data_IF_376382991886
#
_entry.id   IF_376382991886
#
_cell.length_a   1.000
_cell.length_b   1.000
_cell.length_c   1.000
_cell.angle_alpha   90.00
_cell.angle_beta   90.00
_cell.angle_gamma   90.00
#
_symmetry.space_group_name_H-M   'P 1'
#
loop_
_entity.id
_entity.type
_entity.pdbx_description
1 polymer ?
#
# COMPACT_ATOMS: atom_id res chain seq x y z
N UNK A 1 -17.05 56.57 27.09
CA UNK A 1 -16.00 57.69 26.48
C UNK A 1 -14.89 58.16 26.61
N UNK A 2 -14.86 58.93 25.10
CA UNK A 2 -13.69 59.01 24.03
C UNK A 2 -12.88 58.11 23.44
N UNK A 3 -13.79 58.95 21.74
CA UNK A 3 -13.25 58.35 20.31
C UNK A 3 -12.26 58.64 19.69
N UNK A 4 -10.98 57.36 19.09
CA UNK A 4 -10.57 58.32 17.79
C UNK A 4 -10.83 57.42 16.68
N UNK A 5 -11.22 57.92 15.37
CA UNK A 5 -11.26 57.72 14.37
C UNK A 5 -9.88 57.64 12.94
N UNK A 6 -9.25 56.79 12.10
CA UNK A 6 -8.92 57.18 11.37
C UNK A 6 -9.48 56.90 10.34
N UNK A 7 -10.15 57.28 9.10
CA UNK A 7 -9.37 58.17 7.70
C UNK A 7 -9.02 57.36 6.92
N UNK A 8 -10.03 56.69 6.05
CA UNK A 8 -9.60 56.81 4.45
C UNK A 8 -10.13 57.94 3.28
N UNK A 9 -9.07 58.46 2.76
CA UNK A 9 -9.63 59.24 1.75
C UNK A 9 -9.62 59.08 0.33
N UNK A 10 -10.53 59.94 -0.59
CA UNK A 10 -11.93 59.54 -1.67
C UNK A 10 -10.51 59.41 -3.26
N UNK A 11 -11.00 58.48 -3.70
CA UNK A 11 -11.42 58.57 -5.30
C UNK A 11 -10.05 59.55 -6.50
N UNK A 12 -10.70 59.33 -7.76
CA UNK A 12 -11.50 59.29 -8.63
C UNK A 12 -11.07 58.38 -9.93
N UNK A 13 -12.34 58.08 -10.52
CA UNK A 13 -12.85 57.13 -11.79
C UNK A 13 -12.31 57.66 -12.98
N UNK A 14 -11.83 56.64 -14.15
CA UNK A 14 -12.70 56.60 -15.38
C UNK A 14 -11.80 55.56 -16.79
N UNK A 15 -12.99 55.17 -17.34
CA UNK A 15 -12.39 54.66 -18.44
C UNK A 15 -13.11 53.29 -18.54
N UNK A 16 -13.85 52.75 -18.91
CA UNK A 16 -14.40 51.78 -20.37
C UNK A 16 -13.85 51.63 -21.26
N UNK A 17 -13.56 50.58 -21.93
CA UNK A 17 -14.98 49.64 -22.72
C UNK A 17 -14.58 48.69 -23.28
N UNK A 18 -15.03 47.73 -23.49
CA UNK A 18 -16.08 46.61 -24.31
C UNK A 18 -15.17 45.51 -24.76
N UNK A 19 -15.85 44.42 -24.73
CA UNK A 19 -15.55 43.61 -25.31
C UNK A 19 -16.60 41.98 -24.83
N UNK A 20 -17.65 42.00 -25.38
CA UNK A 20 -18.57 41.06 -25.88
C UNK A 20 -18.83 39.98 -25.90
N UNK A 21 -19.19 39.16 -24.81
CA UNK A 21 -19.37 37.73 -24.54
C UNK A 21 -20.75 37.06 -25.61
N UNK A 22 -20.70 36.42 -26.91
CA UNK A 22 -21.96 36.13 -27.70
C UNK A 22 -21.57 34.28 -27.67
N UNK A 23 -22.75 34.24 -26.81
CA UNK A 23 -23.48 32.69 -26.90
C UNK A 23 -22.99 31.78 -28.16
N UNK A 24 -22.51 30.56 -28.71
CA UNK A 24 -22.95 29.56 -29.46
C UNK A 24 -23.20 28.48 -28.86
N UNK A 25 -24.20 27.36 -29.00
CA UNK A 25 -24.41 26.23 -28.50
C UNK A 25 -24.32 25.84 -30.25
N UNK A 26 -23.63 24.72 -30.01
CA UNK A 26 -24.54 24.14 -31.84
C UNK A 26 -23.48 22.55 -32.03
N UNK A 27 -23.65 21.15 -30.94
CA UNK A 27 -22.75 20.12 -31.49
C UNK A 27 -23.80 19.15 -31.88
N UNK A 28 -23.41 19.06 -33.05
CA UNK A 28 -24.15 17.95 -33.95
C UNK A 28 -24.18 16.29 -33.96
N UNK A 29 -25.15 14.97 -33.80
CA UNK A 29 -24.97 14.26 -32.83
C UNK A 29 -23.87 13.04 -34.15
N UNK A 30 -22.49 12.61 -33.48
CA UNK A 30 -21.94 11.43 -34.37
C UNK A 30 -22.27 10.42 -34.57
N UNK A 31 -22.63 9.41 -35.54
CA UNK A 31 -23.55 8.27 -36.01
C UNK A 31 -22.51 7.42 -35.34
N UNK A 32 -23.25 6.38 -34.74
CA UNK A 32 -22.57 4.80 -34.27
C UNK A 32 -22.32 4.33 -35.63
N UNK A 33 -21.22 3.96 -35.73
CA UNK A 33 -20.89 2.90 -37.00
C UNK A 33 -20.53 1.52 -36.43
N UNK A 34 -21.70 0.32 -35.98
CA UNK A 34 -21.29 -0.64 -35.49
C UNK A 34 -20.16 -1.75 -36.70
N UNK A 35 -18.99 -1.79 -36.09
CA UNK A 35 -17.96 -2.59 -36.83
C UNK A 35 -18.98 -4.20 -36.62
N UNK A 36 -18.89 -4.75 -37.50
CA UNK A 36 -18.68 -6.41 -37.31
C UNK A 36 -18.06 -7.65 -36.57
N UNK A 37 -18.35 -8.38 -35.39
CA UNK A 37 -17.75 -9.39 -35.03
C UNK A 37 -17.03 -10.07 -35.84
N UNK A 38 -15.70 -10.12 -35.67
CA UNK A 38 -15.09 -11.30 -36.24
C UNK A 38 -15.22 -12.63 -35.32
N UNK A 39 -15.51 -13.99 -36.22
CA UNK A 39 -15.75 -14.96 -34.93
C UNK A 39 -14.13 -15.19 -34.73
N UNK A 40 -13.97 -16.20 -33.06
CA UNK A 40 -12.90 -16.81 -32.41
C UNK A 40 -12.82 -17.80 -33.08
N UNK A 41 -11.76 -18.28 -33.49
CA UNK A 41 -10.96 -19.86 -33.86
C UNK A 41 -11.12 -20.36 -32.49
N UNK A 42 -11.41 -21.82 -32.34
CA UNK A 42 -11.48 -22.49 -31.45
C UNK A 42 -9.90 -22.76 -30.99
N UNK A 43 -9.54 -22.79 -29.50
CA UNK A 43 -8.31 -23.06 -28.73
C UNK A 43 -8.64 -24.98 -28.24
N UNK A 44 -7.28 -25.88 -28.74
CA UNK A 44 -7.33 -26.88 -28.64
C UNK A 44 -7.13 -27.24 -27.27
N UNK A 45 -7.61 -28.64 -26.74
CA UNK A 45 -7.91 -28.59 -25.23
C UNK A 45 -6.51 -29.51 -24.68
N UNK A 46 -6.27 -29.40 -23.97
CA UNK A 46 -4.95 -30.21 -23.26
C UNK A 46 -5.01 -31.80 -22.86
N UNK A 47 -4.18 -32.69 -23.46
CA UNK A 47 -4.51 -33.86 -22.90
C UNK A 47 -4.00 -34.21 -21.23
N UNK A 48 -4.46 -35.74 -20.38
CA UNK A 48 -4.16 -35.77 -19.34
C UNK A 48 -2.95 -36.86 -19.34
N UNK A 49 -1.95 -36.50 -19.00
CA UNK A 49 -0.71 -37.13 -18.50
C UNK A 49 -0.31 -37.32 -17.05
N UNK A 50 -0.93 -38.76 -16.67
CA UNK A 50 -1.20 -39.42 -14.98
C UNK A 50 -0.12 -38.39 -14.11
N UNK A 51 -0.28 -37.90 -13.36
CA UNK A 51 0.55 -38.41 -11.19
C UNK A 51 0.51 -39.73 -11.22
N UNK A 52 1.16 -40.38 -10.79
CA UNK A 52 1.43 -41.71 -10.10
C UNK A 52 1.78 -41.23 -9.07
N UNK A 53 0.31 -41.86 -7.70
CA UNK A 53 0.31 -41.31 -6.38
C UNK A 53 0.81 -42.86 -5.69
N UNK A 54 1.68 -42.62 -4.75
CA UNK A 54 2.40 -43.44 -4.28
C UNK A 54 1.49 -44.03 -2.70
N UNK A 55 1.01 -44.93 -2.41
CA UNK A 55 -0.22 -45.33 -1.66
C UNK A 55 0.93 -45.99 -0.97
N UNK A 56 1.45 -46.05 0.34
CA UNK A 56 1.88 -46.84 0.93
C UNK A 56 1.46 -47.46 2.21
N UNK A 57 1.43 -49.04 2.04
CA UNK A 57 0.60 -50.07 2.58
C UNK A 57 1.53 -50.34 4.10
N UNK A 58 1.10 -50.30 5.27
CA UNK A 58 1.84 -50.87 6.31
C UNK A 58 1.04 -52.07 6.51
N UNK A 59 1.34 -53.23 6.70
CA UNK A 59 1.33 -54.61 6.71
C UNK A 59 1.71 -54.75 8.78
N UNK A 60 0.61 -54.74 9.16
CA UNK A 60 0.36 -55.16 10.78
C UNK A 60 0.77 -56.69 10.94
N UNK A 61 1.86 -56.94 11.70
CA UNK A 61 2.24 -58.64 12.10
C UNK A 61 2.86 -58.33 13.65
N UNK A 62 1.96 -58.67 14.37
CA UNK A 62 3.22 -58.98 15.67
C UNK A 62 3.24 -60.72 16.13
N UNK A 63 4.37 -60.80 16.66
CA UNK A 63 4.61 -62.36 17.82
C UNK A 63 5.96 -61.67 18.35
N UNK A 64 5.59 -62.38 19.81
CA UNK A 64 6.64 -62.04 20.73
C UNK A 64 8.20 -63.62 20.48
N UNK A 65 8.90 -62.82 21.58
CA UNK A 65 9.55 -63.80 22.34
C UNK A 65 10.74 -63.14 22.62
N UNK A 66 11.20 -63.45 24.11
CA UNK A 66 11.88 -63.03 24.93
C UNK A 66 13.70 -63.11 24.14
N UNK A 67 14.52 -62.27 24.65
CA UNK A 67 15.72 -62.52 25.31
C UNK A 67 16.44 -60.92 25.63
N UNK A 68 17.34 -61.24 26.76
CA UNK A 68 17.73 -59.86 27.49
C UNK A 68 19.59 -59.54 27.24
N UNK A 69 19.50 -58.16 27.61
CA UNK A 69 20.78 -57.91 27.87
C UNK A 69 21.54 -57.19 26.44
N UNK A 70 22.01 -56.07 25.78
CA UNK A 70 23.17 -55.34 26.47
C UNK A 70 22.47 -53.46 26.08
N UNK A 71 23.26 -52.71 27.33
CA UNK A 71 22.21 -51.31 26.99
C UNK A 71 23.26 -50.70 26.55
N UNK A 72 23.30 -49.84 25.29
CA UNK A 72 24.23 -48.68 24.57
C UNK A 72 22.95 -47.91 24.26
N UNK A 73 23.72 -46.33 25.44
CA UNK A 73 22.80 -45.57 25.42
C UNK A 73 23.48 -44.76 24.25
N UNK A 74 22.38 -45.06 22.94
CA UNK A 74 22.23 -44.00 21.97
C UNK A 74 20.77 -43.46 22.39
N UNK A 75 21.81 -41.57 22.43
CA UNK A 75 20.40 -40.52 22.91
C UNK A 75 20.05 -40.62 21.40
N UNK A 76 18.53 -40.54 21.47
CA UNK A 76 17.74 -39.96 20.58
C UNK A 76 18.48 -38.57 20.28
N UNK A 77 19.38 -38.09 18.85
CA UNK A 77 19.12 -36.53 18.72
C UNK A 77 18.01 -36.29 18.25
N UNK A 78 17.45 -35.36 19.19
CA UNK A 78 16.53 -34.86 18.76
C UNK A 78 16.82 -33.30 18.28
N UNK A 79 16.28 -33.51 16.94
CA UNK A 79 16.28 -32.05 15.77
C UNK A 79 15.42 -31.21 16.91
N UNK A 80 15.89 -30.52 17.88
CA UNK A 80 14.79 -29.33 18.29
C UNK A 80 15.14 -28.27 17.06
N UNK A 81 14.26 -27.75 16.98
CA UNK A 81 14.59 -26.73 15.76
C UNK A 81 13.64 -25.86 17.02
N UNK A 82 14.98 -25.13 17.50
CA UNK A 82 15.01 -23.97 18.49
C UNK A 82 14.97 -22.73 17.67
N UNK A 83 13.57 -22.24 17.32
CA UNK A 83 13.39 -21.12 17.24
C UNK A 83 13.90 -20.16 18.36
N UNK A 84 15.62 -19.60 18.70
CA UNK A 84 15.42 -19.02 19.41
C UNK A 84 14.83 -17.95 20.24
N UNK A 85 14.48 -17.98 21.21
CA UNK A 85 13.58 -16.41 21.05
C UNK A 85 14.55 -15.42 21.13
N UNK A 86 14.21 -13.87 20.35
CA UNK A 86 14.85 -12.94 19.73
C UNK A 86 15.45 -12.83 21.11
N UNK A 87 16.90 -12.17 21.16
CA UNK A 87 18.28 -11.52 22.23
C UNK A 87 17.35 -10.30 22.78
N UNK A 88 16.96 -10.24 24.22
CA UNK A 88 16.43 -9.69 24.82
C UNK A 88 16.92 -8.33 24.45
N UNK A 89 17.99 -8.00 24.35
CA UNK A 89 18.56 -6.78 24.04
C UNK A 89 17.91 -6.47 22.78
N UNK A 90 18.27 -7.07 21.96
CA UNK A 90 17.70 -6.97 19.98
C UNK A 90 16.80 -6.29 20.07
N UNK A 91 15.74 -6.47 21.20
CA UNK A 91 13.86 -6.15 21.35
C UNK A 91 14.25 -4.79 22.06
N UNK A 92 14.77 -4.77 22.76
CA UNK A 92 15.48 -3.39 23.39
C UNK A 92 15.71 -2.35 22.20
N UNK A 93 16.90 -2.82 21.85
CA UNK A 93 17.41 -1.87 20.76
C UNK A 93 16.53 -1.05 19.53
N UNK A 94 15.58 -2.26 18.86
CA UNK A 94 14.88 -1.56 17.56
C UNK A 94 13.65 -0.96 18.05
N UNK A 95 13.39 -0.31 20.10
CA UNK A 95 13.08 1.10 20.15
C UNK A 95 13.54 2.38 19.56
N UNK A 96 15.01 1.94 18.89
CA UNK A 96 16.08 3.02 18.57
C UNK A 96 16.64 3.50 19.40
N UNK A 97 17.58 3.98 19.01
CA UNK A 97 18.16 4.32 17.51
C UNK A 97 19.16 2.73 16.76
N UNK A 98 18.87 2.06 15.83
CA UNK A 98 19.40 1.05 15.57
C UNK A 98 19.93 1.10 13.91
N UNK A 99 20.62 1.04 13.02
CA UNK A 99 21.36 1.14 11.79
C UNK A 99 20.15 0.30 10.98
N UNK A 100 19.28 0.82 9.83
CA UNK A 100 18.67 0.21 9.27
C UNK A 100 18.88 -1.14 8.54
N UNK A 101 20.58 -1.35 8.28
CA UNK A 101 20.83 -2.17 8.01
C UNK A 101 21.31 -3.22 8.71
N UNK A 102 21.37 -2.89 10.23
CA UNK A 102 21.87 -4.09 11.00
C UNK A 102 21.58 -5.48 10.80
N UNK A 103 22.53 -6.82 10.65
CA UNK A 103 22.32 -7.90 10.12
C UNK A 103 20.94 -8.37 11.76
N UNK A 104 21.65 -7.96 12.62
CA UNK A 104 20.28 -8.80 13.57
C UNK A 104 18.96 -8.25 13.27
N UNK A 105 18.67 -7.07 12.71
CA UNK A 105 17.37 -6.05 12.39
C UNK A 105 17.04 -6.56 11.42
N UNK A 106 17.66 -6.96 10.68
CA UNK A 106 17.15 -7.76 9.21
C UNK A 106 16.79 -8.80 9.12
N UNK A 107 17.80 -9.90 10.14
CA UNK A 107 17.05 -11.37 10.60
C UNK A 107 15.52 -11.43 11.35
N UNK A 108 16.22 -10.61 12.48
CA UNK A 108 14.76 -10.17 13.14
C UNK A 108 13.49 -9.66 12.27
N UNK A 109 13.07 -8.84 11.77
CA UNK A 109 12.33 -8.50 10.67
C UNK A 109 11.88 -9.42 10.08
N UNK A 110 12.67 -10.23 9.32
CA UNK A 110 12.53 -11.37 8.46
C UNK A 110 11.71 -12.55 9.03
N UNK A 111 12.38 -12.73 10.63
CA UNK A 111 11.72 -14.02 10.84
C UNK A 111 10.50 -13.39 11.74
N UNK A 112 10.61 -12.61 12.56
CA UNK A 112 9.32 -12.13 13.66
C UNK A 112 7.87 -11.32 12.95
N UNK A 113 8.42 -10.38 12.11
CA UNK A 113 7.78 -8.85 11.72
C UNK A 113 7.02 -9.25 10.21
N UNK A 114 7.54 -10.32 9.59
CA UNK A 114 7.27 -10.62 8.07
C UNK A 114 6.53 -11.64 8.06
N UNK A 115 5.33 -11.58 8.13
CA UNK A 115 3.90 -12.99 7.55
C UNK A 115 4.67 -13.52 5.71
N UNK A 116 4.86 -14.67 5.29
CA UNK A 116 4.99 -15.13 3.93
C UNK A 116 3.86 -14.66 2.86
N UNK A 117 3.44 -14.35 1.68
CA UNK A 117 2.37 -14.90 1.11
C UNK A 117 1.81 -16.19 1.27
N UNK A 118 0.52 -15.93 1.15
CA UNK A 118 -0.51 -16.76 1.08
C UNK A 118 -0.19 -18.24 0.26
N UNK A 119 0.26 -18.99 0.43
CA UNK A 119 -0.35 -20.56 -0.29
C UNK A 119 -1.90 -21.31 -0.55
N UNK A 120 -2.57 -20.42 0.35
CA UNK A 120 -4.12 -20.81 0.34
C UNK A 120 -4.67 -19.92 -0.34
N UNK A 121 -5.84 -20.68 -1.28
CA UNK A 121 -6.65 -19.78 -2.10
C UNK A 121 -7.60 -18.48 -1.60
N UNK A 122 -7.22 -17.10 -2.32
CA UNK A 122 -7.65 -16.08 -1.56
C UNK A 122 -8.79 -15.95 -0.90
N UNK A 123 -9.49 -14.93 0.20
CA UNK A 123 -10.31 -15.54 0.58
C UNK A 123 -11.44 -13.78 0.59
N UNK A 124 -11.25 -13.16 -0.63
CA UNK A 124 -11.73 -11.78 -0.83
C UNK A 124 -13.37 -11.85 -0.46
N UNK A 125 -13.77 -11.07 -0.56
CA UNK A 125 -15.32 -10.77 -0.20
C UNK A 125 -16.44 -10.71 -1.15
N UNK A 126 -17.15 -11.85 -0.87
CA UNK A 126 -18.14 -12.22 -1.58
C UNK A 126 -19.27 -11.14 -1.44
N UNK A 127 -19.24 -10.66 -0.55
CA UNK A 127 -20.77 -9.52 -0.19
C UNK A 127 -20.94 -8.56 -1.42
N UNK A 128 -22.82 -8.70 -1.96
CA UNK A 128 -22.66 -7.45 -2.81
C UNK A 128 -22.66 -6.18 -2.29
N UNK A 129 -22.79 -6.02 -1.25
CA UNK A 129 -22.59 -4.42 -0.85
C UNK A 129 -21.29 -3.94 -0.78
N UNK A 130 -20.54 -4.41 -0.90
CA UNK A 130 -18.71 -4.44 -0.21
C UNK A 130 -18.41 -4.39 -1.82
N UNK A 131 -18.34 -5.26 -2.34
CA UNK A 131 -18.29 -5.63 -3.90
C UNK A 131 -18.63 -4.28 -4.84
N UNK A 132 -19.71 -3.62 -4.52
CA UNK A 132 -20.04 -2.65 -5.29
C UNK A 132 -19.88 -1.50 -4.75
N UNK A 133 -18.85 -1.10 -3.67
CA UNK A 133 -18.14 0.04 -2.85
C UNK A 133 -16.78 0.11 -2.69
N UNK A 134 -16.10 -1.09 -2.80
CA UNK A 134 -14.91 -1.48 -2.64
C UNK A 134 -13.68 -0.66 -3.70
N UNK A 135 -14.33 -0.08 -4.52
CA UNK A 135 -13.27 0.71 -5.78
C UNK A 135 -13.90 2.23 -5.62
N UNK A 136 -13.88 2.90 -4.97
CA UNK A 136 -14.14 4.68 -5.17
C UNK A 136 -13.50 5.24 -4.88
N UNK A 137 -13.18 6.77 -5.00
CA UNK A 137 -12.74 7.46 -4.57
C UNK A 137 -11.00 7.55 -5.07
N UNK A 138 -10.33 8.28 -4.76
CA UNK A 138 -8.64 8.06 -5.04
C UNK A 138 -8.51 6.82 -6.36
N UNK A 139 -8.62 5.63 -5.39
CA UNK A 139 -8.37 3.99 -6.25
C UNK A 139 -9.00 4.34 -7.53
N UNK A 140 -9.93 5.18 -8.42
CA UNK A 140 -10.23 5.26 -9.76
C UNK A 140 -9.27 5.50 -10.36
N UNK A 141 -8.52 6.90 -9.96
CA UNK A 141 -7.54 7.39 -10.54
C UNK A 141 -6.35 6.45 -10.67
N UNK A 142 -6.07 6.52 -9.04
CA UNK A 142 -4.87 5.59 -9.22
C UNK A 142 -4.43 4.07 -9.87
N UNK A 143 -5.21 3.61 -10.24
CA UNK A 143 -5.66 2.21 -10.31
C UNK A 143 -5.84 2.41 -12.51
N UNK A 144 -6.68 3.63 -13.03
CA UNK A 144 -6.13 4.57 -14.29
C UNK A 144 -5.07 4.41 -14.52
N UNK A 145 -4.32 5.51 -13.91
CA UNK A 145 -3.10 6.02 -14.27
C UNK A 145 -2.03 4.93 -14.19
N UNK A 146 -1.69 3.96 -13.37
CA UNK A 146 -0.84 2.75 -13.19
C UNK A 146 -0.88 1.96 -13.81
N UNK A 147 -2.28 1.77 -14.33
CA UNK A 147 -2.68 0.26 -15.53
C UNK A 147 -2.31 1.04 -16.71
N UNK A 148 -1.98 2.39 -17.17
CA UNK A 148 -1.48 2.37 -18.63
C UNK A 148 0.40 2.99 -18.11
N UNK A 149 0.72 2.96 -16.77
CA UNK A 149 2.53 3.19 -16.69
C UNK A 149 2.90 1.47 -16.92
N UNK A 150 2.00 0.83 -16.31
CA UNK A 150 2.55 -0.88 -16.22
C UNK A 150 2.59 -1.51 -17.13
N UNK A 151 1.43 -1.12 -18.17
CA UNK A 151 0.92 -1.60 -19.73
C UNK A 151 0.98 -3.32 -19.51
N UNK A 152 0.48 -3.52 -18.67
CA UNK A 152 0.64 -5.30 -18.95
C UNK A 152 1.79 -6.41 -18.47
N UNK A 153 2.85 -5.08 -17.93
CA UNK A 153 3.92 -5.92 -17.28
C UNK A 153 3.84 -7.28 -16.31
N UNK A 154 3.87 -8.77 -16.28
CA UNK A 154 3.77 -8.82 -15.50
C UNK A 154 5.10 -9.33 -14.20
N UNK A 155 4.71 -10.42 -12.96
CA UNK A 155 6.07 -10.31 -12.34
C UNK A 155 6.55 -9.28 -11.47
N UNK A 156 6.42 -8.00 -11.22
CA UNK A 156 6.51 -6.99 -10.97
C UNK A 156 6.69 -6.97 -8.96
N UNK A 157 6.73 -6.61 -8.53
CA UNK A 157 7.08 -6.07 -6.93
C UNK A 157 6.45 -4.69 -6.50
N UNK A 158 5.21 -4.84 -5.49
CA UNK A 158 5.04 -3.65 -5.11
C UNK A 158 4.68 -3.79 -3.48
N UNK A 159 4.91 -2.13 -3.29
CA UNK A 159 4.51 -2.01 -1.50
C UNK A 159 3.81 -1.26 -1.83
N UNK A 160 2.63 -1.44 -0.76
CA UNK A 160 1.16 -0.77 -0.48
C UNK A 160 1.54 -0.78 1.16
N UNK A 161 1.73 0.77 1.66
CA UNK A 161 1.32 0.92 3.26
C UNK A 161 0.52 2.10 3.13
N UNK A 162 -0.70 1.66 4.32
CA UNK A 162 -2.25 1.53 4.27
C UNK A 162 -3.23 0.54 3.70
N UNK A 163 -2.44 -0.61 3.74
CA UNK A 163 -2.77 -1.62 3.07
C UNK A 163 -4.70 -2.09 3.69
N UNK A 164 -4.77 -1.59 4.81
CA UNK A 164 -6.30 -1.22 5.39
C UNK A 164 -6.43 -3.18 5.60
N UNK A 165 -8.16 -3.68 5.51
CA UNK A 165 -8.51 -4.82 5.30
C UNK A 165 -7.67 -5.85 4.34
N UNK A 166 -6.68 -5.36 3.15
CA UNK A 166 -6.54 -6.52 2.03
C UNK A 166 -7.28 -6.11 1.03
N UNK A 167 -8.39 -5.48 0.85
CA UNK A 167 -9.33 -5.60 -0.24
C UNK A 167 -9.87 -4.51 -0.56
N UNK A 168 -10.08 -3.44 0.33
CA UNK A 168 -11.31 -2.68 -0.17
C UNK A 168 -9.91 -1.29 -0.55
N UNK A 169 -10.32 -0.60 -1.38
CA UNK A 169 -9.71 0.48 -2.36
C UNK A 169 -7.82 -0.05 -2.04
N UNK A 170 -7.56 -1.22 -2.59
CA UNK A 170 -6.36 -1.73 -2.92
C UNK A 170 -5.55 -1.40 -3.82
N UNK A 171 -4.64 -0.73 -3.99
CA UNK A 171 -4.12 -0.06 -5.15
C UNK A 171 -3.11 -0.89 -5.44
N UNK A 172 -3.01 -2.30 -4.79
CA UNK A 172 -1.93 -3.34 -5.28
C UNK A 172 -2.82 -4.52 -5.76
N UNK A 173 -4.29 -5.08 -5.21
CA UNK A 173 -4.51 -6.66 -5.35
C UNK A 173 -5.09 -6.89 -7.12
N UNK A 174 -4.80 -6.11 -7.53
CA UNK A 174 -4.99 -6.24 -9.04
C UNK A 174 -3.71 -6.67 -9.62
N UNK A 175 -2.52 -6.40 -9.22
CA UNK A 175 -0.99 -6.86 -9.85
C UNK A 175 -1.34 -8.09 -9.52
N UNK A 176 -1.27 -8.25 -8.10
CA UNK A 176 -1.27 -10.12 -7.51
C UNK A 176 -2.51 -11.36 -8.71
N UNK A 177 -3.53 -10.33 -8.60
CA UNK A 177 -4.46 -11.23 -9.40
C UNK A 177 -4.45 -11.37 -10.80
N UNK A 178 -4.39 -10.13 -11.58
CA UNK A 178 -4.30 -9.85 -13.22
C UNK A 178 -2.48 -10.53 -13.85
N UNK A 179 -1.59 -10.00 -13.23
CA UNK A 179 -0.19 -9.90 -13.16
C UNK A 179 0.69 -10.51 -12.85
N UNK A 180 0.35 -11.30 -11.56
CA UNK A 180 1.17 -12.30 -10.75
C UNK A 180 1.92 -11.58 -10.33
N UNK A 181 1.91 -10.29 -9.74
CA UNK A 181 3.30 -9.33 -9.18
C UNK A 181 3.45 -10.12 -7.78
N UNK A 182 3.92 -9.60 -6.92
CA UNK A 182 4.30 -10.08 -5.07
C UNK A 182 4.81 -8.75 -5.24
N UNK A 183 4.62 -8.89 -3.62
CA UNK A 183 4.69 -7.38 -2.94
C UNK A 183 4.84 -7.41 -1.00
N UNK A 184 4.87 -6.45 -0.63
CA UNK A 184 4.35 -6.24 0.58
C UNK A 184 3.79 -5.25 0.99
N UNK A 185 2.83 -5.72 2.00
CA UNK A 185 1.58 -5.09 2.50
C UNK A 185 1.88 -4.65 4.13
N UNK A 186 1.84 -3.48 4.48
CA UNK A 186 1.95 -2.51 5.51
C UNK A 186 0.33 -2.57 6.44
N UNK A 187 0.22 -2.81 7.28
CA UNK A 187 -0.74 -2.29 7.83
C UNK A 187 -0.15 -2.22 9.17
N UNK A 188 -0.48 -1.40 10.44
CA UNK A 188 0.15 -1.27 11.74
C UNK A 188 -1.46 -1.01 12.28
N UNK A 189 -2.66 -1.24 11.68
CA UNK A 189 -4.07 -0.95 12.73
C UNK A 189 -4.31 -2.60 12.76
N UNK A 190 -4.08 -3.09 14.04
CA UNK A 190 -4.37 -4.35 14.36
C UNK A 190 -5.60 -4.64 14.21
N UNK A 191 -6.73 -4.74 14.05
CA UNK A 191 -7.46 -4.88 13.18
C UNK A 191 -7.78 -5.02 11.88
N UNK A 192 -7.50 -3.97 11.27
CA UNK A 192 -7.29 -3.99 9.67
C UNK A 192 -6.17 -5.65 9.00
N UNK A 193 -5.14 -5.43 9.92
CA UNK A 193 -3.96 -6.33 10.23
C UNK A 193 -4.79 -7.53 10.08
N UNK A 194 -5.40 -7.84 11.22
CA UNK A 194 -6.51 -9.07 11.63
C UNK A 194 -7.21 -9.64 10.14
N UNK A 195 -8.11 -8.60 9.51
CA UNK A 195 -8.94 -8.46 8.13
C UNK A 195 -7.76 -8.72 6.81
N UNK A 196 -6.92 -8.69 6.69
CA UNK A 196 -5.88 -8.31 6.38
C UNK A 196 -5.52 -9.41 5.66
N UNK A 197 -4.85 -10.66 7.48
CA UNK A 197 -4.03 -11.63 7.25
C UNK A 197 -5.46 -12.73 6.31
N UNK A 198 -6.68 -12.40 7.05
CA UNK A 198 -7.50 -12.94 6.79
C UNK A 198 -8.10 -13.41 4.97
N UNK A 199 -7.70 -12.40 4.17
CA UNK A 199 -7.49 -12.35 2.90
C UNK A 199 -7.11 -13.11 2.23
N UNK A 200 -5.65 -13.74 2.89
CA UNK A 200 -4.90 -14.33 2.07
C UNK A 200 -4.18 -13.78 1.12
N UNK A 201 -4.10 -13.09 1.07
CA UNK A 201 -2.79 -12.09 0.08
C UNK A 201 -1.72 -12.85 -0.50
N UNK A 202 -1.11 -12.56 -1.77
CA UNK A 202 -0.23 -13.46 -2.15
C UNK A 202 1.15 -12.81 -2.14
N UNK A 203 1.15 -11.76 -1.50
CA UNK A 203 2.50 -10.89 -0.89
C UNK A 203 2.67 -10.84 0.39
N UNK A 204 3.55 -10.66 0.95
CA UNK A 204 4.12 -10.81 2.03
C UNK A 204 3.25 -9.48 3.16
N UNK A 205 3.49 -9.54 4.27
CA UNK A 205 2.46 -9.09 4.79
C UNK A 205 3.06 -8.43 6.58
N UNK A 206 3.07 -7.28 7.24
CA UNK A 206 3.46 -6.55 7.87
C UNK A 206 2.56 -6.12 9.39
N UNK A 207 2.32 -6.15 10.55
CA UNK A 207 1.75 -5.96 11.60
C UNK A 207 2.47 -4.53 11.89
N UNK A 208 3.32 -4.00 11.08
CA UNK A 208 4.00 -2.47 11.62
C UNK A 208 3.77 -1.28 11.04
N UNK A 209 4.36 -0.21 11.55
CA UNK A 209 4.27 1.19 10.55
C UNK A 209 5.62 1.24 9.20
N UNK A 210 6.10 2.25 8.78
CA UNK A 210 6.72 2.65 8.30
C UNK A 210 7.81 3.71 9.26
N UNK A 211 8.65 3.49 9.56
CA UNK A 211 9.36 4.38 10.37
C UNK A 211 9.78 6.34 9.32
N UNK A 212 9.34 6.82 10.03
CA UNK A 212 9.25 8.42 9.43
C UNK A 212 11.13 8.89 9.78
N UNK A 213 11.70 8.16 10.02
CA UNK A 213 13.18 8.10 10.63
C UNK A 213 13.81 7.08 10.19
N UNK A 214 15.50 7.22 9.88
CA UNK A 214 16.57 6.59 9.09
C UNK A 214 16.37 4.65 10.33
N UNK A 215 16.19 4.88 11.05
CA UNK A 215 16.02 3.47 12.31
C UNK A 215 14.99 2.82 12.98
N UNK A 216 14.51 2.00 13.18
CA UNK A 216 13.57 0.92 13.67
C UNK A 216 13.06 2.31 15.06
N UNK A 217 11.69 2.17 15.38
CA UNK A 217 11.35 3.14 16.57
C UNK A 217 9.72 2.69 17.02
N UNK A 218 9.73 2.34 17.99
CA UNK A 218 8.22 2.25 18.99
C UNK A 218 7.71 3.61 19.03
N UNK A 219 6.51 3.83 18.23
CA UNK A 219 5.79 4.95 18.58
C UNK A 219 4.29 4.42 18.83
N UNK A 220 4.04 5.65 19.28
CA UNK A 220 2.14 5.69 19.53
C UNK A 220 1.43 5.66 18.49
N UNK A 221 0.37 4.80 18.35
CA UNK A 221 -0.45 4.87 17.02
C UNK A 221 -1.91 5.25 17.39
N UNK A 222 -2.19 5.67 16.82
CA UNK A 222 -3.85 6.54 17.06
C UNK A 222 -5.02 5.69 15.66
N UNK A 223 -5.68 4.59 16.79
CA UNK A 223 -6.10 3.75 15.56
C UNK A 223 -7.66 4.85 15.97
N UNK A 224 -8.42 5.04 14.58
CA UNK A 224 -9.64 5.43 14.65
C UNK A 224 -10.63 4.51 14.37
N UNK A 225 -11.72 4.48 15.28
CA UNK A 225 -13.14 3.68 14.90
C UNK A 225 -13.80 4.15 15.36
N UNK A 226 -15.23 3.80 14.34
CA UNK A 226 -16.66 4.86 14.38
C UNK A 226 -17.18 4.98 15.65
N UNK A 227 -17.28 6.31 16.14
CA UNK A 227 -18.05 6.37 17.58
C UNK A 227 -19.80 5.06 17.29
N UNK A 228 -19.84 4.16 18.03
CA UNK A 228 -21.01 3.52 18.56
C UNK A 228 -22.57 4.72 18.81
N UNK A 229 -22.94 5.16 17.63
CA UNK A 229 -24.11 5.97 17.77
C UNK A 229 -25.11 4.91 17.58
N UNK A 230 -26.53 5.16 17.92
CA UNK A 230 -27.47 3.49 18.89
C UNK A 230 -28.45 3.61 17.22
N UNK A 231 -27.99 4.44 15.68
CA UNK A 231 -29.42 4.66 15.21
C UNK A 231 -28.96 5.07 13.94
N UNK A 232 -27.77 4.55 13.32
CA UNK A 232 -27.61 5.07 12.20
C UNK A 232 -27.54 3.48 10.96
N UNK A 233 -28.79 3.26 10.62
CA UNK A 233 -28.57 1.72 9.13
C UNK A 233 -27.43 1.48 8.25
N UNK A 234 -26.49 2.74 7.88
CA UNK A 234 -25.70 3.05 7.04
C UNK A 234 -24.44 2.21 7.43
N UNK A 235 -24.31 0.94 7.38
CA UNK A 235 -23.10 -0.05 7.36
C UNK A 235 -22.03 0.47 6.49
N UNK A 236 -22.04 1.58 5.53
CA UNK A 236 -21.42 2.22 4.61
C UNK A 236 -19.84 3.17 4.88
N UNK A 237 -20.13 3.95 6.03
CA UNK A 237 -19.39 4.66 6.57
C UNK A 237 -18.43 4.09 8.19
N UNK A 238 -18.27 2.62 8.04
CA UNK A 238 -17.61 2.10 9.38
C UNK A 238 -16.05 2.28 9.17
N UNK A 239 -15.49 2.23 7.81
CA UNK A 239 -14.50 1.79 7.38
C UNK A 239 -13.41 3.26 6.79
N UNK A 240 -14.32 4.37 6.67
CA UNK A 240 -13.47 5.32 6.23
C UNK A 240 -12.58 6.03 7.61
N UNK A 241 -13.32 5.78 8.55
CA UNK A 241 -12.44 5.95 9.70
C UNK A 241 -10.96 5.48 10.27
N UNK A 242 -11.18 4.15 9.46
CA UNK A 242 -10.24 3.43 10.11
C UNK A 242 -8.90 3.21 8.74
N UNK A 243 -9.26 4.03 8.14
CA UNK A 243 -8.26 4.49 6.81
C UNK A 243 -7.39 5.84 7.48
N UNK A 244 -8.29 6.52 8.26
CA UNK A 244 -8.00 7.68 8.85
C UNK A 244 -6.69 7.59 10.56
N UNK A 245 -6.29 6.59 10.43
CA UNK A 245 -5.33 5.96 11.43
C UNK A 245 -4.13 6.38 11.53
N UNK A 246 -3.29 7.18 12.27
CA UNK A 246 -2.21 7.71 12.16
C UNK A 246 -1.18 7.18 12.92
N UNK A 247 0.37 7.94 12.82
CA UNK A 247 1.23 8.11 14.35
C UNK A 247 1.12 9.38 14.53
N UNK A 248 0.90 8.83 16.71
CA UNK A 248 1.28 10.28 17.11
C UNK A 248 1.46 11.14 16.98
N UNK A 249 0.91 12.77 16.63
CA UNK A 249 1.95 13.76 16.11
C UNK A 249 2.19 13.99 14.84
N UNK A 250 1.46 13.02 13.87
CA UNK A 250 1.58 13.00 12.15
C UNK A 250 0.54 14.42 12.05
N UNK A 251 1.20 15.09 10.98
CA UNK A 251 0.46 16.24 11.03
C UNK A 251 -0.54 16.21 9.52
N UNK A 252 -2.18 15.93 10.20
CA UNK A 252 -2.96 15.34 9.31
C UNK A 252 -4.04 17.16 9.28
N UNK A 253 -3.12 17.50 8.56
CA UNK A 253 -4.36 18.70 8.80
C UNK A 253 -5.38 19.23 7.69
N UNK A 254 -6.57 18.46 7.89
CA UNK A 254 -7.10 18.67 6.45
C UNK A 254 -9.00 18.42 6.97
N UNK A 255 -9.58 19.11 6.18
CA UNK A 255 -11.14 19.39 6.91
C UNK A 255 -11.86 17.92 6.48
N UNK A 256 -11.57 16.90 5.91
CA UNK A 256 -11.70 15.72 5.79
C UNK A 256 -11.79 14.97 7.12
N UNK A 257 -10.28 15.22 7.56
CA UNK A 257 -10.02 14.98 8.46
C UNK A 257 -10.62 15.18 9.73
N UNK A 258 -10.80 16.39 10.02
CA UNK A 258 -11.20 17.19 10.89
C UNK A 258 -12.97 16.51 11.08
N UNK A 259 -13.68 15.81 10.23
CA UNK A 259 -14.67 15.54 10.24
C UNK A 259 -14.54 14.47 10.57
N UNK A 260 -14.00 13.50 10.13
CA UNK A 260 -13.44 11.76 10.44
C UNK A 260 -13.55 12.29 12.14
N UNK A 261 -12.58 12.69 12.92
CA UNK A 261 -11.94 13.09 14.15
C UNK A 261 -13.57 13.14 14.90
N UNK A 262 -13.91 14.58 14.22
CA UNK A 262 -15.10 14.58 14.98
C UNK A 262 -16.14 13.30 15.42
N UNK A 263 -15.96 11.99 14.45
CA UNK A 263 -17.01 10.95 14.21
C UNK A 263 -16.33 9.78 14.78
N UNK A 264 -15.08 10.07 14.92
CA UNK A 264 -14.37 8.65 15.42
C UNK A 264 -14.20 8.47 17.03
N UNK A 265 -14.30 7.52 17.57
CA UNK A 265 -12.98 7.35 18.89
C UNK A 265 -12.04 7.19 18.62
N UNK A 266 -10.92 7.33 19.47
CA UNK A 266 -9.53 6.93 19.57
C UNK A 266 -9.28 6.27 20.24
N UNK A 267 -8.75 5.02 19.50
CA UNK A 267 -7.64 4.13 20.79
C UNK A 267 -5.96 4.16 20.79
N UNK A 268 -5.29 4.17 21.84
CA UNK A 268 -3.80 4.82 21.46
C UNK A 268 -3.49 3.53 22.08
N UNK A 269 -2.08 2.83 20.98
CA UNK A 269 -1.27 1.63 21.37
C UNK A 269 0.41 1.89 20.78
N UNK A 270 1.09 1.46 21.65
CA UNK A 270 2.65 1.23 20.60
C UNK A 270 2.23 0.37 19.70
N UNK A 271 2.95 1.01 18.91
CA UNK A 271 3.28 -0.13 17.86
C UNK A 271 4.83 0.16 17.19
N UNK A 272 5.50 -0.82 16.93
CA UNK A 272 6.88 -0.97 16.18
C UNK A 272 6.80 -0.36 14.68
N UNK A 273 7.40 0.69 14.67
CA UNK A 273 7.95 0.83 12.91
C UNK A 273 9.38 0.57 12.78
N UNK A 274 9.50 0.23 11.14
CA UNK A 274 11.03 -0.50 10.69
C UNK A 274 10.93 0.70 9.64
N UNK A 275 12.09 1.12 9.08
CA UNK A 275 12.89 1.65 7.61
C UNK A 275 12.07 1.05 6.60
N UNK A 276 11.58 1.69 5.69
CA UNK A 276 11.24 0.37 4.47
C UNK A 276 12.09 -0.09 3.85
N UNK A 277 13.31 0.50 3.92
CA UNK A 277 14.72 -0.14 3.18
C UNK A 277 14.89 -1.49 3.99
N UNK A 278 14.23 -1.33 5.52
CA UNK A 278 14.97 -2.75 6.16
C UNK A 278 14.15 -4.08 5.81
N UNK A 279 12.86 -3.53 5.68
CA UNK A 279 11.54 -4.79 5.37
C UNK A 279 12.17 -5.41 4.14
N UNK A 280 12.68 -3.94 3.52
CA UNK A 280 12.93 -4.48 1.66
C UNK A 280 14.11 -5.64 1.51
N UNK A 281 15.67 -5.07 2.61
CA UNK A 281 16.68 -5.88 2.65
C UNK A 281 16.51 -7.10 2.93
N UNK A 282 15.57 -7.02 4.25
CA UNK A 282 15.36 -8.41 4.73
C UNK A 282 14.57 -9.52 3.69
N UNK A 283 13.77 -9.12 2.87
CA UNK A 283 13.16 -9.83 1.68
C UNK A 283 14.18 -10.53 0.32
N UNK A 284 15.81 -9.04 0.66
CA UNK A 284 16.18 -9.31 -0.47
C UNK A 284 15.72 -8.20 -1.69
N UNK A 285 14.93 -7.35 -1.51
CA UNK A 285 14.31 -6.96 -2.72
C UNK A 285 14.77 -5.28 -3.01
N UNK A 286 16.01 -5.19 -4.26
CA UNK A 286 16.19 -4.05 -4.68
C UNK A 286 15.57 -3.05 -5.28
N UNK A 287 14.85 -3.68 -6.10
CA UNK A 287 13.52 -2.82 -6.97
C UNK A 287 12.49 -2.98 -6.35
N UNK A 288 11.61 -2.10 -6.94
CA UNK A 288 9.83 -1.87 -6.56
C UNK A 288 9.03 -1.84 -7.92
N UNK A 289 8.60 -1.96 -8.14
CA UNK A 289 7.68 -1.76 -9.66
C UNK A 289 6.63 -0.30 -9.28
N UNK A 290 6.59 -0.70 -8.04
CA UNK A 290 5.35 0.16 -7.31
C UNK A 290 5.19 0.59 -5.92
N UNK A 291 5.43 1.44 -5.76
CA UNK A 291 5.41 1.93 -3.95
C UNK A 291 4.04 2.91 -4.06
N UNK A 292 3.10 2.50 -3.20
CA UNK A 292 1.92 2.76 -2.92
C UNK A 292 2.17 3.65 -1.11
N UNK A 293 2.07 4.53 -1.20
CA UNK A 293 2.17 5.61 0.49
C UNK A 293 0.93 6.39 0.77
N UNK A 294 0.00 5.54 1.45
CA UNK A 294 -1.20 5.81 2.35
C UNK A 294 -1.18 5.96 3.28
N UNK A 295 -0.42 6.58 4.40
CA UNK A 295 0.01 6.57 5.75
C UNK A 295 -0.47 7.72 6.82
N UNK A 296 -1.10 8.45 6.39
CA UNK A 296 -1.78 9.60 6.73
C UNK A 296 -1.06 10.58 7.30
N UNK A 297 0.27 11.39 6.66
CA UNK A 297 0.64 12.67 6.80
C UNK A 297 2.04 12.31 7.74
N UNK A 298 3.13 11.02 7.59
CA UNK A 298 4.44 10.48 6.97
C UNK A 298 4.93 10.28 6.03
N UNK A 299 4.54 10.01 5.01
CA UNK A 299 4.39 9.65 3.73
C UNK A 299 5.96 10.43 3.03
N UNK A 300 5.92 11.62 3.29
CA UNK A 300 7.03 12.44 2.68
C UNK A 300 8.79 11.70 3.44
N UNK A 301 8.06 12.29 4.85
CA UNK A 301 9.30 11.45 5.99
C UNK A 301 9.70 10.25 5.45
N UNK A 302 8.79 8.95 5.71
CA UNK A 302 8.94 7.97 5.31
C UNK A 302 10.40 7.76 3.58
N UNK A 303 9.24 8.06 2.45
CA UNK A 303 10.04 8.43 1.31
C UNK A 303 11.94 9.06 1.65
N UNK A 304 11.70 10.28 2.35
CA UNK A 304 12.97 10.46 2.43
C UNK A 304 14.05 9.92 3.31
N UNK A 305 13.66 8.70 3.92
CA UNK A 305 14.40 7.75 4.86
C UNK A 305 15.21 6.57 3.52
N UNK A 306 14.57 6.52 2.89
CA UNK A 306 14.56 5.52 1.08
C UNK A 306 16.21 5.85 0.42
N UNK A 307 17.03 4.27 0.82
CA UNK A 307 18.43 4.17 0.34
C UNK A 307 18.86 4.22 -0.97
N UNK A 308 18.20 5.83 -1.67
CA UNK A 308 17.76 5.86 -3.18
C UNK A 308 19.12 4.78 -3.49
N UNK A 309 20.56 4.99 -3.11
CA UNK A 309 21.94 4.26 -3.91
C UNK A 309 21.85 2.89 -3.76
N UNK A 310 20.93 2.05 -3.52
CA UNK A 310 20.81 0.83 -3.22
C UNK A 310 19.02 0.19 -3.63
N UNK A 311 18.27 1.20 -3.70
CA UNK A 311 16.62 0.50 -3.72
C UNK A 311 16.48 1.76 -5.25
N UNK A 312 15.71 0.46 -6.06
CA UNK A 312 14.84 1.66 -7.61
C UNK A 312 13.46 1.42 -6.85
N UNK A 313 12.84 2.22 -7.37
CA UNK A 313 11.48 2.67 -7.49
C UNK A 313 11.08 3.33 -8.54
N UNK A 314 9.94 2.72 -9.36
CA UNK A 314 9.67 2.77 -11.03
C UNK A 314 8.32 3.93 -10.59
N UNK A 315 7.79 3.55 -9.68
CA UNK A 315 6.52 4.40 -9.87
C UNK A 315 5.77 3.84 -8.44
N UNK A 316 6.06 5.63 -8.19
CA UNK A 316 5.47 6.34 -7.23
C UNK A 316 4.22 6.74 -6.89
N UNK A 317 2.85 5.91 -6.02
CA UNK A 317 1.80 6.65 -6.15
C UNK A 317 1.71 6.81 -3.99
N UNK A 318 1.36 8.54 -3.86
CA UNK A 318 1.91 8.85 -2.68
C UNK A 318 0.22 9.83 -2.65
N UNK A 319 -0.35 9.78 -1.33
CA UNK A 319 -0.95 10.67 -0.55
C UNK A 319 -0.54 11.36 0.35
N UNK A 320 -0.65 12.49 -0.22
CA UNK A 320 0.03 14.04 0.56
C UNK A 320 -1.54 15.14 1.18
N UNK A 321 -1.39 14.49 2.36
CA UNK A 321 -2.37 14.90 3.12
C UNK A 321 -2.36 16.53 3.54
N UNK A 322 -3.51 17.32 2.99
CA UNK A 322 -3.85 18.91 3.09
C UNK A 322 -2.32 19.31 2.48
N UNK A 323 -2.77 19.56 1.02
CA UNK A 323 -2.21 21.00 0.73
C UNK A 323 -3.35 21.77 -0.72
N UNK A 324 -4.40 22.69 -0.56
CA UNK A 324 -5.52 23.42 -0.98
C UNK A 324 -5.17 23.18 -2.41
N UNK A 325 -3.58 23.09 -2.61
CA UNK A 325 -3.04 23.60 -4.11
C UNK A 325 -1.42 22.67 -3.76
N UNK A 326 -1.52 21.95 -5.11
CA UNK A 326 -0.73 21.49 -5.59
C UNK A 326 1.01 21.64 -4.91
N UNK A 327 1.48 20.97 -4.34
CA UNK A 327 2.71 21.08 -3.69
C UNK A 327 4.45 21.36 -4.48
N UNK A 328 4.65 22.70 -5.15
CA UNK A 328 5.59 22.88 -6.18
C UNK A 328 6.60 22.34 -5.29
N UNK A 329 6.75 22.50 -4.02
CA UNK A 329 8.01 22.39 -3.43
C UNK A 329 8.39 20.86 -2.87
N UNK A 330 7.59 20.06 -3.01
CA UNK A 330 7.55 18.83 -2.82
C UNK A 330 7.91 18.12 -4.10
N UNK A 331 7.48 18.61 -5.44
CA UNK A 331 7.51 18.03 -7.01
C UNK A 331 8.98 18.41 -7.31
N UNK A 332 9.47 19.40 -7.20
CA UNK A 332 11.28 19.51 -7.05
C UNK A 332 11.87 19.01 -6.19
N UNK A 333 10.87 18.56 -4.72
CA UNK A 333 12.37 17.74 -4.34
C UNK A 333 12.72 16.35 -5.22
N UNK A 334 11.10 15.99 -5.74
CA UNK A 334 11.12 15.04 -6.08
C UNK A 334 11.66 14.22 -7.53
N UNK A 335 11.79 15.95 -8.28
CA UNK A 335 12.80 16.54 -9.63
C UNK A 335 14.53 15.97 -9.17
N UNK A 336 14.57 16.77 -7.76
CA UNK A 336 16.28 16.95 -7.64
C UNK A 336 16.98 15.19 -6.99
N UNK A 337 15.93 14.19 -6.77
CA UNK A 337 16.12 12.70 -7.04
C UNK A 337 15.99 11.73 -7.97
N UNK A 338 15.40 12.35 -8.97
CA UNK A 338 15.16 11.85 -10.58
C UNK A 338 14.05 11.59 -10.42
N UNK A 339 12.84 11.94 -10.06
CA UNK A 339 11.42 11.67 -10.77
C UNK A 339 10.98 12.88 -11.25
N UNK A 340 9.51 12.09 -11.88
CA UNK A 340 9.21 13.08 -12.65
C UNK A 340 8.04 13.52 -12.31
N UNK A 341 6.67 14.18 -11.96
CA UNK A 341 5.51 14.21 -11.91
C UNK A 341 4.64 13.84 -13.22
N UNK A 342 3.95 12.58 -12.92
CA UNK A 342 3.13 11.80 -14.27
C UNK A 342 1.77 12.29 -14.03
N UNK A 343 1.35 12.47 -12.75
CA UNK A 343 -0.44 12.80 -12.81
C UNK A 343 -0.48 13.03 -11.12
N UNK A 344 -1.77 13.94 -10.85
CA UNK A 344 -2.32 14.39 -9.87
C UNK A 344 -3.60 14.18 -9.58
N UNK A 345 -4.42 14.02 -8.52
CA UNK A 345 -5.55 14.58 -8.46
C UNK A 345 -6.24 14.78 -6.60
N UNK A 346 -6.37 15.79 -6.59
CA UNK A 346 -5.93 16.12 -5.16
C UNK A 346 -5.14 15.71 -4.64
N UNK A 347 -4.86 15.15 -3.15
CA UNK A 347 -4.04 14.79 -2.46
C UNK A 347 -2.90 13.70 -2.84
N UNK A 348 -3.48 13.23 -4.28
CA UNK A 348 -2.96 12.19 -4.76
C UNK A 348 -2.10 12.27 -5.66
N UNK A 349 -0.75 11.91 -5.51
CA UNK A 349 0.35 12.07 -6.42
C UNK A 349 0.81 11.28 -7.19
N UNK A 350 0.88 10.94 -8.75
CA UNK A 350 1.87 9.97 -8.92
C UNK A 350 3.30 10.18 -9.63
N UNK A 351 4.07 9.60 -9.33
CA UNK A 351 5.62 10.50 -9.83
C UNK A 351 6.38 8.35 -10.59
N UNK A 352 6.80 9.12 -11.47
CA UNK A 352 7.74 7.90 -12.27
C UNK A 352 8.95 8.62 -12.29
N UNK A 353 9.98 7.36 -12.15
CA UNK A 353 11.50 7.28 -12.45
C UNK A 353 12.07 7.87 -13.69
N UNK A 354 12.58 8.69 -13.38
CA UNK A 354 13.04 9.45 -14.84
C UNK A 354 14.13 8.74 -15.64
N UNK A 355 13.84 8.41 -17.06
CA UNK A 355 14.53 7.96 -17.89
C UNK A 355 14.71 6.05 -17.71
N UNK A 356 13.71 5.51 -17.09
CA UNK A 356 13.22 4.23 -16.74
C UNK A 356 13.35 2.99 -17.93
N UNK A 357 13.77 2.75 -18.53
CA UNK A 357 13.66 2.06 -19.94
C UNK A 357 12.12 0.92 -19.59
N UNK A 358 11.37 0.98 -18.64
CA UNK A 358 10.20 0.53 -17.97
C UNK A 358 9.23 1.44 -18.56
N UNK A 359 9.35 2.61 -18.27
CA UNK A 359 8.19 3.56 -18.11
C UNK A 359 8.32 4.07 -19.50
N UNK A 360 9.25 4.16 -20.92
CA UNK A 360 9.50 4.77 -22.07
C UNK A 360 8.03 5.06 -22.71
N UNK A 361 7.21 4.12 -22.94
CA UNK A 361 5.69 4.33 -23.57
C UNK A 361 4.78 5.64 -23.00
N UNK A 362 4.86 5.68 -21.73
CA UNK A 362 4.45 6.33 -20.75
C UNK A 362 4.59 8.30 -21.21
N UNK A 363 6.33 7.77 -21.81
CA UNK A 363 6.76 9.69 -22.34
C UNK A 363 6.98 9.79 -23.70
N UNK A 364 6.40 8.82 -24.09
CA UNK A 364 5.93 8.84 -25.99
C UNK A 364 4.57 9.56 -26.08
N UNK A 365 3.61 8.82 -24.98
CA UNK A 365 1.99 9.29 -25.17
C UNK A 365 2.14 11.07 -24.88
N UNK A 366 2.53 11.06 -23.79
CA UNK A 366 2.46 13.07 -23.50
C UNK A 366 2.79 13.63 -24.74
N UNK A 367 4.06 13.44 -25.63
CA UNK A 367 4.61 14.30 -26.51
C UNK A 367 3.38 14.08 -27.77
N UNK A 368 2.29 13.24 -27.79
CA UNK A 368 1.10 13.15 -28.81
C UNK A 368 0.12 14.48 -28.36
N UNK A 369 -0.18 14.75 -27.38
CA UNK A 369 -1.34 15.74 -26.96
C UNK A 369 -1.10 17.05 -27.03
N UNK A 370 0.33 17.39 -27.09
CA UNK A 370 0.91 18.80 -27.62
C UNK A 370 1.21 19.18 -28.85
N UNK A 371 0.41 18.65 -30.02
CA UNK A 371 0.47 18.80 -31.16
C UNK A 371 -1.03 18.81 -32.18
#
# INVERSE_FOLDING_TARGET
MYTRKHKAEDCPEDGKPHGAFRSVLDIPPRRLRFRRRYPLAPLPSPSPTARQSFSLVIPLTGASSSYARQAGSVSPLSIQSSVESPNKELLFRIRGPLPWNDTELLSLIRDRYLVPPSTLPYNLSTDPLYNRVKHYGSWRFIHKQTKKLIHGFRGGFFVEAGALDGERVSNSLWLEQDLGWNGLLVEPDTENYARLVNKRRKAWITNTCLSPVTYPQEVVFVSLTRKKIAEDQFQRTLWEHRGASHILGANVNSSLYDTFYKRSEEEYYKTQCFPLGSMLSALGVTTIDLLSLDIQGVEKSVLRTLPWAQLTVRIIVIEIVNYEKIDHAFIKEMEGIGYILYAYQGEDYIFVRKGDPFLTHAYEENSTEET
#
